data_IF_403535231182
#
_entry.id   IF_403535231182
#
_cell.length_a   1.000
_cell.length_b   1.000
_cell.length_c   1.000
_cell.angle_alpha   90.00
_cell.angle_beta   90.00
_cell.angle_gamma   90.00
#
_symmetry.space_group_name_H-M   'P 1'
#
loop_
_entity.id
_entity.type
_entity.pdbx_description
1 polymer ?
#
# COMPACT_ATOMS: atom_id res chain seq x y z
N UNK A 1 -56.94 11.20 3.41
CA UNK A 1 -55.77 10.98 2.53
C UNK A 1 -54.26 10.85 2.84
N UNK A 2 -53.94 10.29 3.98
CA UNK A 2 -52.63 10.55 4.42
C UNK A 2 -51.78 10.09 3.57
N UNK A 3 -50.85 11.65 2.86
CA UNK A 3 -49.82 10.75 2.13
C UNK A 3 -48.36 10.39 2.42
N UNK A 4 -48.40 9.15 2.44
CA UNK A 4 -47.02 8.65 3.18
C UNK A 4 -46.17 9.15 2.02
N UNK A 5 -44.83 10.31 2.24
CA UNK A 5 -44.14 10.60 1.56
C UNK A 5 -42.91 9.28 1.86
N UNK A 6 -42.54 8.80 1.18
CA UNK A 6 -41.68 7.63 0.98
C UNK A 6 -40.35 8.26 1.88
N UNK A 7 -40.20 6.92 2.57
CA UNK A 7 -38.49 7.82 3.78
C UNK A 7 -37.58 7.68 2.64
N UNK A 8 -36.63 8.95 2.55
CA UNK A 8 -35.16 8.72 1.85
C UNK A 8 -34.62 7.72 1.45
N UNK A 9 -33.97 7.21 0.51
CA UNK A 9 -33.20 6.14 0.34
C UNK A 9 -31.78 6.37 1.31
N UNK A 10 -31.48 5.19 2.29
CA UNK A 10 -30.79 5.40 3.11
C UNK A 10 -29.25 4.81 2.35
N UNK A 11 -28.58 5.90 2.70
CA UNK A 11 -27.08 5.80 1.99
C UNK A 11 -26.50 3.92 2.53
N UNK A 12 -26.32 3.32 1.65
CA UNK A 12 -25.41 2.25 2.14
C UNK A 12 -24.25 2.02 2.93
N UNK A 13 -23.47 3.33 2.38
CA UNK A 13 -22.65 3.00 3.32
C UNK A 13 -22.55 3.78 4.86
N UNK A 14 -23.54 4.24 5.32
CA UNK A 14 -23.92 5.19 6.26
C UNK A 14 -24.66 3.75 7.12
N UNK A 15 -25.24 3.10 6.53
CA UNK A 15 -26.15 1.83 7.26
C UNK A 15 -24.93 0.83 7.48
N UNK A 16 -23.75 0.23 6.58
CA UNK A 16 -22.84 -0.39 6.74
C UNK A 16 -21.63 0.35 7.86
N UNK A 17 -21.47 1.81 7.69
CA UNK A 17 -21.12 1.97 9.32
C UNK A 17 -21.39 2.29 10.94
N UNK A 18 -23.02 2.28 10.18
CA UNK A 18 -23.88 2.29 11.99
C UNK A 18 -23.42 0.64 12.05
N UNK A 19 -23.63 -0.49 11.13
CA UNK A 19 -23.66 -1.59 12.03
C UNK A 19 -22.17 -2.18 12.68
N UNK A 20 -20.85 -1.34 11.43
CA UNK A 20 -19.65 -2.23 11.31
C UNK A 20 -19.33 -1.10 12.94
N UNK A 21 -19.35 0.19 13.00
CA UNK A 21 -19.05 0.84 14.23
C UNK A 21 -19.40 0.38 15.87
N UNK A 22 -20.18 0.07 16.02
CA UNK A 22 -19.96 -0.91 17.61
C UNK A 22 -19.06 -1.66 17.84
N UNK A 23 -18.78 -2.77 16.88
CA UNK A 23 -17.82 -3.67 16.95
C UNK A 23 -16.63 -3.17 16.94
N UNK A 24 -16.11 -1.98 16.43
CA UNK A 24 -14.73 -1.42 15.99
C UNK A 24 -14.78 -1.17 17.38
N UNK A 25 -15.69 -0.02 18.22
CA UNK A 25 -15.63 0.76 19.45
C UNK A 25 -15.31 -0.26 20.14
N UNK A 26 -15.93 -1.55 20.95
CA UNK A 26 -15.46 -2.40 21.32
C UNK A 26 -14.43 -2.73 21.24
N UNK A 27 -13.36 -3.25 20.20
CA UNK A 27 -12.51 -4.15 20.09
C UNK A 27 -11.22 -2.65 20.68
N UNK A 28 -11.84 -1.76 20.44
CA UNK A 28 -10.67 -0.57 20.79
C UNK A 28 -10.83 0.33 22.28
N UNK A 29 -11.95 -0.10 22.87
CA UNK A 29 -12.06 0.53 23.83
C UNK A 29 -11.30 0.77 24.97
N UNK A 30 -9.96 -0.16 24.98
CA UNK A 30 -9.20 0.24 25.86
C UNK A 30 -8.56 1.58 25.36
N UNK A 31 -7.92 1.50 24.32
CA UNK A 31 -7.43 2.29 23.84
C UNK A 31 -8.23 3.77 23.65
N UNK A 32 -9.43 3.64 23.14
CA UNK A 32 -10.53 5.15 23.69
C UNK A 32 -10.51 5.43 24.70
N UNK A 33 -10.53 5.01 25.82
CA UNK A 33 -10.33 4.75 27.38
C UNK A 33 -9.06 6.09 28.27
N UNK A 34 -8.25 5.58 27.13
CA UNK A 34 -6.71 6.01 27.38
C UNK A 34 -6.35 7.17 26.51
N UNK A 35 -7.13 6.98 25.34
CA UNK A 35 -6.32 8.52 24.52
C UNK A 35 -7.65 8.76 24.02
N UNK A 36 -8.76 9.78 24.53
CA UNK A 36 -9.70 9.83 24.14
C UNK A 36 -9.96 10.98 23.06
N UNK A 37 -9.34 11.81 23.13
CA UNK A 37 -8.92 12.67 21.87
C UNK A 37 -8.52 11.99 20.44
N UNK A 38 -7.92 11.63 20.59
CA UNK A 38 -6.76 11.12 19.28
C UNK A 38 -7.75 10.10 18.95
N UNK A 39 -8.45 9.29 19.59
CA UNK A 39 -9.97 8.42 19.36
C UNK A 39 -10.70 9.05 18.56
N UNK A 40 -11.30 10.20 19.26
CA UNK A 40 -12.41 10.96 18.42
C UNK A 40 -11.84 11.70 17.66
N UNK A 41 -10.29 12.21 16.79
CA UNK A 41 -9.89 12.17 15.56
C UNK A 41 -10.26 11.45 14.33
N UNK A 42 -10.09 9.84 14.92
CA UNK A 42 -9.96 8.69 13.93
C UNK A 42 -11.65 8.70 13.80
N UNK A 43 -12.01 8.96 14.70
CA UNK A 43 -13.73 8.43 14.17
C UNK A 43 -14.34 9.90 13.24
N UNK A 44 -13.98 10.76 13.71
CA UNK A 44 -14.54 11.79 12.98
C UNK A 44 -13.53 11.57 11.22
N UNK A 45 -12.04 11.41 11.00
CA UNK A 45 -12.06 11.12 9.81
C UNK A 45 -12.40 9.85 9.41
N UNK A 46 -13.00 8.83 10.16
CA UNK A 46 -13.37 7.85 9.56
C UNK A 46 -15.17 8.26 9.12
N UNK A 47 -15.40 8.47 9.75
CA UNK A 47 -17.07 9.18 9.59
C UNK A 47 -17.08 10.21 8.18
N UNK A 48 -16.30 11.09 8.05
CA UNK A 48 -16.00 12.16 6.80
C UNK A 48 -15.63 11.33 5.60
N UNK A 49 -14.87 10.38 5.33
CA UNK A 49 -14.06 9.25 4.42
C UNK A 49 -14.49 8.31 4.40
N UNK A 50 -15.02 7.35 5.53
CA UNK A 50 -15.87 6.18 5.12
C UNK A 50 -16.57 5.46 3.81
N UNK A 51 -17.74 7.37 3.45
CA UNK A 51 -18.83 7.06 2.15
C UNK A 51 -17.91 6.56 1.22
N UNK A 52 -16.60 7.57 0.62
CA UNK A 52 -16.11 7.50 -0.31
C UNK A 52 -15.89 6.19 -0.37
N UNK A 53 -14.72 5.46 0.48
CA UNK A 53 -13.93 4.21 0.28
C UNK A 53 -15.21 3.32 0.07
N UNK A 54 -16.06 3.25 0.80
CA UNK A 54 -17.45 1.95 1.09
C UNK A 54 -17.81 1.79 -0.57
N UNK A 55 -17.93 3.49 -1.32
CA UNK A 55 -18.96 3.51 -2.51
C UNK A 55 -17.67 3.66 -3.45
N UNK A 56 -16.58 3.21 -3.20
CA UNK A 56 -15.16 2.67 -4.12
C UNK A 56 -15.14 1.30 -4.36
N UNK A 57 -15.29 1.03 -3.39
CA UNK A 57 -15.22 -0.96 -2.75
C UNK A 57 -16.60 -1.56 -3.02
N UNK A 58 -17.93 -0.93 -2.79
CA UNK A 58 -18.58 -1.68 -3.23
C UNK A 58 -19.18 -2.02 -4.65
N UNK A 59 -18.85 -1.84 -5.24
CA UNK A 59 -18.84 -1.88 -7.19
C UNK A 59 -17.77 -3.36 -7.31
N UNK A 60 -16.73 -3.23 -6.64
CA UNK A 60 -16.03 -3.74 -6.80
C UNK A 60 -16.12 -5.53 -5.94
N UNK A 61 -16.40 -5.36 -5.25
CA UNK A 61 -16.50 -6.61 -3.96
C UNK A 61 -17.83 -6.84 -3.83
N UNK A 62 -18.71 -6.03 -3.77
CA UNK A 62 -20.29 -6.35 -3.23
C UNK A 62 -21.09 -7.42 -3.38
N UNK A 63 -20.32 -7.85 -4.51
CA UNK A 63 -21.29 -8.94 -4.80
C UNK A 63 -20.65 -10.28 -4.46
N UNK A 64 -19.61 -9.86 -3.44
CA UNK A 64 -18.74 -11.44 -3.12
C UNK A 64 -19.24 -11.51 -1.02
N UNK A 65 -19.62 -12.89 -1.23
CA UNK A 65 -20.06 -13.47 -0.17
C UNK A 65 -19.57 -12.97 1.27
N UNK A 66 -18.18 -12.81 1.15
CA UNK A 66 -17.53 -12.62 2.73
C UNK A 66 -16.79 -10.82 2.43
N UNK A 67 -17.54 -10.29 1.59
CA UNK A 67 -16.66 -8.45 1.53
C UNK A 67 -16.96 -7.64 2.99
N UNK A 68 -17.93 -7.60 3.69
CA UNK A 68 -18.05 -6.81 4.83
C UNK A 68 -16.97 -7.71 6.10
N UNK A 69 -16.79 -8.92 5.60
CA UNK A 69 -15.73 -9.95 6.57
C UNK A 69 -13.96 -8.83 6.41
N UNK A 70 -13.87 -8.70 4.63
CA UNK A 70 -13.05 -7.71 4.60
C UNK A 70 -12.67 -6.37 4.83
N UNK A 71 -14.07 -5.51 4.48
CA UNK A 71 -13.95 -4.10 4.98
C UNK A 71 -13.96 -4.35 7.06
N UNK A 72 -14.36 -5.05 7.47
CA UNK A 72 -14.61 -5.25 8.91
C UNK A 72 -12.76 -5.29 8.73
N UNK A 73 -12.32 -5.85 8.34
CA UNK A 73 -10.49 -6.15 8.55
C UNK A 73 -9.83 -5.00 8.29
N UNK A 74 -10.22 -4.48 7.21
CA UNK A 74 -9.91 -3.26 6.90
C UNK A 74 -10.31 -1.84 7.88
N UNK A 75 -11.24 -1.81 8.38
CA UNK A 75 -11.24 -0.53 9.40
C UNK A 75 -10.68 -1.01 10.82
N UNK A 76 -10.05 -2.44 10.90
CA UNK A 76 -8.92 -2.19 12.28
C UNK A 76 -7.63 -2.34 11.77
N UNK A 77 -7.29 -2.50 10.24
CA UNK A 77 -6.23 -1.99 9.78
C UNK A 77 -5.72 -0.50 10.13
N UNK A 78 -6.61 0.37 9.76
CA UNK A 78 -7.03 1.50 9.83
C UNK A 78 -6.85 2.18 11.24
N UNK A 79 -7.45 1.31 12.22
CA UNK A 79 -7.39 1.94 13.28
C UNK A 79 -6.35 2.04 14.29
N UNK A 80 -5.83 0.20 13.82
CA UNK A 80 -4.32 -0.27 14.16
C UNK A 80 -3.06 0.73 13.81
N UNK A 81 -3.50 1.26 12.79
CA UNK A 81 -1.74 1.65 12.13
C UNK A 81 -2.21 3.22 12.40
N UNK A 82 -3.54 4.07 13.09
CA UNK A 82 -3.76 5.01 13.49
C UNK A 82 -3.41 5.27 14.93
N UNK A 83 -3.41 4.13 15.70
CA UNK A 83 -3.08 3.87 17.08
C UNK A 83 -1.58 3.76 17.12
N UNK A 84 -0.74 2.64 15.84
CA UNK A 84 0.30 3.39 16.20
C UNK A 84 1.17 4.07 15.54
N UNK A 85 0.47 5.24 15.22
CA UNK A 85 0.90 6.61 14.36
C UNK A 85 1.22 7.56 15.33
N UNK A 86 3.00 8.06 15.30
CA UNK A 86 3.88 8.48 15.97
C UNK A 86 3.14 10.19 15.97
N UNK A 87 3.35 10.90 17.11
CA UNK A 87 2.57 12.11 17.55
C UNK A 87 2.76 13.10 16.53
N UNK A 88 4.20 13.25 15.93
CA UNK A 88 4.50 14.31 14.77
C UNK A 88 4.10 14.01 13.70
N UNK A 89 3.97 12.93 13.05
CA UNK A 89 3.09 12.31 11.81
C UNK A 89 1.35 12.46 12.12
N UNK A 90 0.72 12.58 13.48
CA UNK A 90 -0.55 13.06 13.26
C UNK A 90 -0.45 14.33 13.40
N UNK A 91 0.59 15.39 13.63
CA UNK A 91 0.41 16.80 13.64
C UNK A 91 0.82 17.47 12.33
N UNK A 92 1.05 16.20 11.79
CA UNK A 92 1.42 16.71 9.89
C UNK A 92 0.41 16.47 9.22
N UNK A 93 -0.34 15.73 9.73
CA UNK A 93 -1.78 15.00 9.33
C UNK A 93 -3.03 16.31 9.44
N UNK A 94 -2.73 16.91 10.47
CA UNK A 94 -3.36 18.21 10.95
C UNK A 94 -3.12 18.72 9.53
N UNK A 95 -1.59 19.44 9.74
CA UNK A 95 -0.85 20.29 8.86
C UNK A 95 -1.86 20.32 7.54
N UNK A 96 -1.47 19.45 6.75
CA UNK A 96 -1.76 19.19 5.17
C UNK A 96 -3.34 18.85 5.13
N UNK A 97 -4.24 18.58 5.87
CA UNK A 97 -5.62 18.42 5.89
C UNK A 97 -5.82 20.43 5.94
N UNK A 98 -5.05 20.74 6.49
CA UNK A 98 -5.38 22.46 6.93
C UNK A 98 -4.98 23.23 5.62
N UNK A 99 -3.64 22.35 4.62
CA UNK A 99 -3.03 23.03 3.83
C UNK A 99 -3.22 21.72 2.59
N UNK A 100 -4.78 21.31 1.71
CA UNK A 100 -4.83 20.33 0.87
C UNK A 100 -3.95 20.59 -0.21
N UNK A 101 -3.26 22.04 -0.79
CA UNK A 101 -2.82 22.31 -1.88
C UNK A 101 -1.14 22.55 -1.61
N UNK A 102 -0.56 22.20 -0.53
CA UNK A 102 0.79 22.19 -0.07
C UNK A 102 2.01 21.92 -1.33
N UNK A 103 1.62 20.70 -2.05
CA UNK A 103 2.34 20.11 -2.78
C UNK A 103 1.87 21.42 -4.60
N UNK A 104 1.06 21.73 -4.46
CA UNK A 104 1.22 22.86 -6.15
C UNK A 104 1.78 23.96 -5.36
N UNK A 105 2.49 24.23 -4.55
CA UNK A 105 3.37 25.77 -4.32
C UNK A 105 4.38 26.00 -4.76
N UNK A 106 4.80 26.82 -5.50
CA UNK A 106 5.98 27.00 -6.55
C UNK A 106 7.25 26.99 -6.17
N UNK A 107 7.44 26.31 -4.46
CA UNK A 107 8.31 26.70 -4.03
C UNK A 107 9.02 25.06 -3.98
N UNK A 108 7.91 23.95 -4.16
CA UNK A 108 7.87 22.48 -4.77
C UNK A 108 8.56 22.35 -5.66
N UNK A 109 9.99 21.73 -5.26
CA UNK A 109 11.28 21.02 -5.86
C UNK A 109 11.44 19.72 -5.87
N UNK A 110 11.82 18.73 -6.69
CA UNK A 110 11.88 17.27 -6.35
C UNK A 110 13.30 17.21 -6.51
N UNK A 111 13.74 16.39 -6.26
CA UNK A 111 14.72 15.53 -6.37
C UNK A 111 14.61 13.82 -6.72
N UNK A 112 15.03 12.82 -7.18
CA UNK A 112 15.02 11.20 -7.61
C UNK A 112 16.58 10.82 -7.53
N UNK A 113 16.63 9.59 -6.72
CA UNK A 113 18.10 8.80 -6.80
C UNK A 113 17.47 7.63 -6.19
N UNK A 114 19.04 6.93 -6.22
CA UNK A 114 18.80 5.44 -6.48
C UNK A 114 19.78 5.91 -4.74
N UNK A 115 19.66 5.40 -3.77
CA UNK A 115 20.44 5.36 -2.50
C UNK A 115 21.72 4.59 -2.54
N UNK A 116 22.18 3.18 -3.12
CA UNK A 116 22.89 3.09 -3.84
C UNK A 116 24.26 3.50 -4.62
N UNK A 117 23.66 4.19 -5.97
CA UNK A 117 24.04 4.77 -6.67
C UNK A 117 24.49 5.75 -6.55
N UNK A 118 23.92 6.60 -5.26
CA UNK A 118 24.17 8.65 -5.11
C UNK A 118 25.01 8.54 -3.90
N UNK A 119 24.84 7.14 -3.08
CA UNK A 119 25.59 7.80 -1.68
C UNK A 119 25.24 6.76 -1.08
N UNK A 120 25.41 5.66 -1.45
CA UNK A 120 25.71 3.78 -1.10
C UNK A 120 24.60 3.69 -0.29
N UNK A 121 24.26 4.09 0.76
CA UNK A 121 23.37 3.55 1.82
C UNK A 121 22.36 5.23 2.32
N UNK A 122 21.44 4.51 3.45
CA UNK A 122 20.97 5.79 3.40
C UNK A 122 21.59 6.80 4.73
N UNK A 123 22.43 6.07 5.42
CA UNK A 123 23.80 7.33 6.61
C UNK A 123 24.25 8.11 5.04
N UNK A 124 24.69 7.60 4.57
CA UNK A 124 25.38 8.48 2.63
C UNK A 124 24.18 9.35 2.61
N UNK A 125 22.76 9.38 2.22
CA UNK A 125 21.85 10.23 1.93
C UNK A 125 21.57 10.99 3.38
N UNK A 126 21.42 10.54 3.87
CA UNK A 126 21.51 11.38 5.40
C UNK A 126 22.93 12.46 5.42
N UNK A 127 23.99 11.90 5.11
CA UNK A 127 24.91 12.82 4.71
C UNK A 127 25.20 14.03 3.73
N UNK A 128 24.08 14.04 2.84
CA UNK A 128 23.80 14.56 2.03
C UNK A 128 22.76 15.86 2.05
N UNK A 129 22.32 15.56 2.87
CA UNK A 129 20.81 16.88 3.02
C UNK A 129 21.34 18.24 3.38
N UNK A 130 22.75 18.92 3.66
CA UNK A 130 23.23 19.70 3.78
C UNK A 130 23.19 20.50 2.20
N UNK A 131 23.01 19.56 0.82
CA UNK A 131 23.59 19.91 -0.31
C UNK A 131 21.74 19.75 -1.02
N UNK A 132 21.13 18.79 -0.52
CA UNK A 132 19.59 18.71 -1.15
C UNK A 132 18.84 20.08 -0.46
N UNK A 133 19.49 20.73 0.49
CA UNK A 133 19.25 22.00 1.34
C UNK A 133 19.89 23.64 0.02
N UNK A 134 21.09 22.87 0.35
CA UNK A 134 21.29 23.88 -0.95
C UNK A 134 21.04 24.27 -2.43
N UNK A 135 20.95 22.94 -2.97
CA UNK A 135 19.76 22.76 -3.86
C UNK A 135 18.33 23.39 -3.81
N UNK A 136 17.85 23.26 -2.84
CA UNK A 136 16.57 23.94 -2.82
C UNK A 136 15.43 22.59 -2.99
N UNK A 137 15.89 21.70 -2.65
CA UNK A 137 14.48 20.17 -2.44
C UNK A 137 13.59 20.84 -1.01
N UNK A 138 12.72 20.56 -1.33
CA UNK A 138 11.27 20.00 -0.76
C UNK A 138 10.97 19.22 -1.00
N UNK A 139 11.58 17.73 -1.91
CA UNK A 139 10.75 16.46 -2.03
C UNK A 139 11.98 15.76 -2.75
N UNK A 140 12.16 14.34 -2.09
CA UNK A 140 12.99 13.50 -2.04
C UNK A 140 12.65 12.22 -2.84
N UNK A 141 12.54 11.68 -3.80
CA UNK A 141 12.55 10.12 -4.22
C UNK A 141 13.69 9.47 -4.10
N UNK A 142 13.52 8.42 -2.91
CA UNK A 142 14.50 7.24 -3.11
C UNK A 142 13.73 6.37 -3.92
N UNK A 143 14.39 5.66 -4.86
CA UNK A 143 13.95 4.53 -5.62
C UNK A 143 13.93 3.06 -4.75
N UNK A 144 13.26 2.53 -5.27
CA UNK A 144 12.92 0.92 -4.42
C UNK A 144 14.32 0.71 -3.62
N UNK A 145 13.95 0.67 -2.35
CA UNK A 145 14.94 0.64 -1.08
C UNK A 145 14.65 -0.75 -0.17
N UNK A 146 13.19 -1.46 -0.11
CA UNK A 146 12.90 -2.53 0.14
C UNK A 146 13.54 -3.63 -0.39
N UNK A 147 13.58 -4.89 0.54
CA UNK A 147 14.39 -6.38 0.56
C UNK A 147 13.52 -6.68 -1.21
N UNK A 148 14.59 -7.09 -1.76
CA UNK A 148 14.31 -7.53 -3.01
C UNK A 148 15.03 -8.91 -3.37
N UNK A 149 14.70 -9.68 -4.48
CA UNK A 149 15.69 -10.85 -4.70
C UNK A 149 17.27 -10.37 -5.02
N UNK A 150 18.26 -11.23 -4.84
CA UNK A 150 19.51 -11.14 -5.27
C UNK A 150 19.98 -11.65 -6.73
N UNK A 151 20.65 -10.58 -7.36
CA UNK A 151 20.97 -10.55 -8.71
C UNK A 151 20.11 -9.61 -9.56
N UNK A 152 18.89 -10.06 -10.29
CA UNK A 152 18.12 -9.68 -11.25
C UNK A 152 17.42 -9.39 -10.14
N UNK A 153 16.41 -7.88 -9.97
CA UNK A 153 15.33 -7.73 -9.22
C UNK A 153 15.04 -6.33 -9.76
N UNK A 154 14.85 -5.94 -11.41
CA UNK A 154 14.47 -5.13 -11.58
C UNK A 154 14.28 -3.61 -11.16
N UNK A 155 15.24 -2.94 -10.61
CA UNK A 155 16.32 -2.26 -10.08
C UNK A 155 15.24 -2.44 -8.43
N UNK A 156 15.34 -2.65 -7.55
CA UNK A 156 14.51 -3.31 -6.73
C UNK A 156 12.93 -3.04 -6.55
N UNK A 157 12.58 -3.07 -8.02
CA UNK A 157 10.90 -3.17 -8.33
C UNK A 157 10.25 -4.22 -8.17
N UNK A 158 10.93 -5.67 -8.07
CA UNK A 158 10.75 -6.68 -7.10
C UNK A 158 10.68 -6.78 -6.37
N UNK A 159 9.71 -6.42 -5.17
CA UNK A 159 9.91 -6.65 -4.17
C UNK A 159 9.45 -8.01 -3.22
N UNK A 160 10.24 -8.46 -2.32
CA UNK A 160 10.63 -9.70 -1.47
C UNK A 160 9.88 -9.23 -0.10
N UNK A 161 9.93 -7.79 0.53
CA UNK A 161 9.22 -7.91 1.84
C UNK A 161 9.09 -6.07 1.93
N UNK A 162 7.62 -5.78 1.78
CA UNK A 162 7.39 -4.09 2.48
C UNK A 162 7.85 -3.62 3.14
N UNK A 163 8.23 -4.61 4.10
CA UNK A 163 8.41 -4.29 5.65
C UNK A 163 10.38 -4.40 6.13
N UNK A 164 11.19 -4.71 5.49
CA UNK A 164 12.48 -4.75 5.40
C UNK A 164 12.70 -3.56 4.34
N UNK A 165 13.44 -3.32 4.99
CA UNK A 165 14.63 -1.96 3.88
C UNK A 165 15.83 -3.00 3.58
N UNK A 166 16.43 -3.49 2.10
CA UNK A 166 17.38 -3.79 1.78
C UNK A 166 18.98 -3.79 2.83
N UNK A 167 19.27 -4.61 3.21
CA UNK A 167 20.01 -4.79 4.37
C UNK A 167 21.37 -3.92 3.81
N UNK A 168 22.10 -3.98 3.20
CA UNK A 168 22.70 -3.14 2.44
C UNK A 168 22.21 -1.66 2.26
N UNK A 169 21.19 -1.37 2.37
CA UNK A 169 21.11 -0.14 2.46
C UNK A 169 20.99 0.62 4.06
N UNK A 170 20.81 -0.19 4.77
CA UNK A 170 20.24 0.18 6.21
C UNK A 170 18.75 -0.62 6.69
N UNK A 171 18.22 0.22 7.17
CA UNK A 171 16.97 -0.68 8.18
C UNK A 171 15.71 0.24 7.72
N UNK A 172 14.36 -0.15 8.32
CA UNK A 172 13.18 0.38 8.40
C UNK A 172 13.49 1.32 9.83
N UNK A 173 14.53 1.07 10.44
CA UNK A 173 14.13 2.34 11.89
C UNK A 173 14.94 3.75 11.22
N UNK A 174 16.20 3.40 10.49
CA UNK A 174 17.25 4.21 9.57
C UNK A 174 16.42 4.75 8.69
N UNK A 175 15.44 3.80 8.40
CA UNK A 175 14.31 5.16 7.14
C UNK A 175 13.34 6.00 7.85
N UNK A 176 12.42 5.64 8.75
CA UNK A 176 12.23 6.23 9.53
C UNK A 176 12.93 7.70 10.06
N UNK A 177 13.74 7.21 10.80
CA UNK A 177 15.38 8.18 11.15
C UNK A 177 14.92 9.17 10.21
N UNK A 178 15.68 8.82 9.34
CA UNK A 178 16.01 9.38 7.54
C UNK A 178 14.87 10.10 7.64
N UNK A 179 13.48 10.14 6.99
CA UNK A 179 12.53 10.58 7.08
C UNK A 179 11.86 11.59 8.14
N UNK A 180 12.05 11.52 9.80
CA UNK A 180 12.19 12.40 10.48
C UNK A 180 12.87 13.82 10.27
N UNK A 181 14.15 13.18 9.49
CA UNK A 181 15.39 14.25 9.75
C UNK A 181 15.09 14.87 7.78
N UNK A 182 14.62 14.61 7.03
CA UNK A 182 14.22 14.90 6.16
C UNK A 182 13.36 16.02 6.00
N UNK A 183 12.57 15.77 7.07
CA UNK A 183 11.31 16.28 7.17
C UNK A 183 11.56 18.44 8.29
N UNK A 184 12.06 17.68 9.16
CA UNK A 184 13.02 18.39 9.83
C UNK A 184 13.84 19.64 9.27
N UNK A 185 14.09 19.55 8.17
CA UNK A 185 14.68 20.05 7.17
C UNK A 185 14.17 20.75 5.73
N UNK A 186 12.66 20.71 6.00
CA UNK A 186 11.70 20.97 5.30
C UNK A 186 11.13 20.13 4.07
N UNK A 187 11.74 18.59 3.89
CA UNK A 187 12.05 18.01 2.22
C UNK A 187 11.15 16.79 2.93
N UNK A 188 10.29 16.98 1.94
CA UNK A 188 9.51 15.01 2.29
C UNK A 188 10.14 14.21 1.59
N UNK A 189 10.18 13.41 2.12
CA UNK A 189 10.71 11.70 1.75
C UNK A 189 9.32 11.21 1.05
N UNK A 190 10.33 10.26 -0.45
CA UNK A 190 8.53 9.75 -1.40
C UNK A 190 9.46 8.55 -1.67
N UNK A 191 8.65 7.24 -1.45
CA UNK A 191 9.02 5.79 -2.19
C UNK A 191 8.11 5.68 -2.54
N UNK A 192 8.62 4.48 -3.53
CA UNK A 192 7.69 3.44 -4.68
C UNK A 192 6.52 2.98 -3.64
N UNK A 193 5.68 2.89 -3.91
CA UNK A 193 4.71 2.14 -3.82
C UNK A 193 4.38 0.83 -5.00
N UNK A 194 5.27 -0.33 -4.71
CA UNK A 194 4.64 -0.76 -5.91
C UNK A 194 4.10 -1.99 -5.36
N UNK A 195 2.81 -1.94 -6.09
CA UNK A 195 1.14 -2.45 -5.23
C UNK A 195 0.26 -3.11 -6.45
N UNK A 196 0.85 -3.41 -7.48
CA UNK A 196 0.50 -4.05 -8.77
C UNK A 196 1.36 -5.89 -8.49
N UNK A 197 2.59 -5.80 -8.24
CA UNK A 197 3.11 -7.25 -8.12
C UNK A 197 4.16 -7.34 -6.81
N UNK A 198 4.24 -8.19 -6.81
CA UNK A 198 5.57 -8.73 -5.60
C UNK A 198 6.58 -9.52 -6.23
N UNK A 199 7.77 -10.07 -6.00
CA UNK A 199 8.76 -10.65 -6.13
C UNK A 199 8.35 -11.80 -5.84
N UNK A 200 9.05 -12.96 -6.81
CA UNK A 200 8.20 -14.80 -6.64
C UNK A 200 8.92 -15.42 -5.70
N UNK A 201 10.07 -14.44 -4.82
CA UNK A 201 10.43 -14.89 -3.36
C UNK A 201 9.57 -14.04 -2.46
N UNK A 202 8.83 -13.22 -2.43
CA UNK A 202 7.27 -12.52 -1.28
C UNK A 202 6.94 -13.93 -0.84
N UNK A 203 6.91 -13.50 0.71
CA UNK A 203 6.19 -14.49 1.60
C UNK A 203 4.65 -15.07 1.40
N UNK A 204 4.05 -13.93 0.80
CA UNK A 204 2.74 -14.42 -0.72
C UNK A 204 2.91 -14.93 -1.38
N UNK A 205 3.99 -15.15 -2.10
CA UNK A 205 4.01 -15.84 -2.88
C UNK A 205 4.90 -17.32 -3.14
N UNK A 206 5.75 -17.17 -2.39
CA UNK A 206 6.12 -18.57 -1.40
C UNK A 206 4.92 -19.79 -0.92
N UNK A 207 4.31 -19.00 -0.07
CA UNK A 207 2.64 -19.58 0.43
C UNK A 207 2.05 -20.20 -0.62
N UNK A 208 2.10 -19.43 -1.79
CA UNK A 208 1.16 -19.82 -3.25
C UNK A 208 1.93 -21.27 -3.52
N UNK A 209 2.99 -21.24 -3.63
CA UNK A 209 3.78 -21.86 -4.29
C UNK A 209 4.20 -22.86 -3.33
N UNK A 210 4.42 -23.09 -2.32
CA UNK A 210 3.51 -24.41 -1.03
C UNK A 210 2.42 -24.94 -1.41
N UNK A 211 1.05 -24.22 -1.89
CA UNK A 211 0.09 -24.75 -2.48
C UNK A 211 -1.14 -24.36 -1.31
N UNK A 212 -0.62 -23.15 -0.09
CA UNK A 212 -1.78 -22.47 0.44
C UNK A 212 -2.99 -21.82 -0.20
N UNK A 213 -4.20 -22.42 -0.08
CA UNK A 213 -5.41 -21.88 -1.06
C UNK A 213 -5.75 -20.70 -0.95
N UNK A 214 -5.31 -20.26 0.44
CA UNK A 214 -5.19 -18.52 0.49
C UNK A 214 -4.64 -17.82 -0.01
N UNK A 215 -3.26 -17.94 -0.25
CA UNK A 215 -1.89 -17.32 -1.22
C UNK A 215 -2.32 -17.79 -2.83
N UNK A 216 -2.36 -18.80 -2.41
CA UNK A 216 -3.06 -18.92 -4.59
C UNK A 216 -3.51 -18.05 -4.67
N UNK A 217 -4.83 -17.53 -4.34
CA UNK A 217 -5.99 -16.51 -4.39
C UNK A 217 -5.48 -14.70 -4.52
N UNK A 218 -4.21 -14.60 -3.92
CA UNK A 218 -3.23 -13.59 -3.77
C UNK A 218 -2.57 -13.17 -5.69
N UNK A 219 -2.55 -14.18 -6.15
CA UNK A 219 -2.36 -13.80 -7.62
C UNK A 219 -3.38 -14.81 -8.69
N UNK A 220 -2.64 -14.45 -9.93
CA UNK A 220 -3.68 -15.46 -10.65
C UNK A 220 -2.82 -16.50 -11.41
N UNK A 221 -3.16 -17.35 -11.06
CA UNK A 221 -2.46 -18.64 -11.75
C UNK A 221 -3.43 -19.33 -12.14
N UNK A 222 -3.20 -20.72 -12.95
CA UNK A 222 -3.87 -21.00 -14.11
C UNK A 222 -3.16 -22.79 -14.59
N UNK A 223 -4.11 -23.22 -14.51
CA UNK A 223 -4.10 -25.24 -14.92
C UNK A 223 -3.33 -25.19 -15.70
N UNK A 224 -3.69 -24.21 -17.16
CA UNK A 224 -3.32 -24.43 -18.64
C UNK A 224 -3.16 -23.03 -19.15
N UNK A 225 -3.13 -23.06 -20.21
CA UNK A 225 -2.84 -22.16 -21.17
C UNK A 225 -4.69 -21.65 -22.02
N UNK A 226 -5.71 -22.56 -21.56
CA UNK A 226 -6.45 -21.12 -22.17
C UNK A 226 -6.99 -20.39 -21.68
N UNK A 227 -7.15 -19.90 -20.67
CA UNK A 227 -7.29 -18.34 -19.93
C UNK A 227 -5.87 -17.36 -20.52
N UNK A 228 -4.53 -18.35 -20.30
CA UNK A 228 -3.88 -17.11 -20.47
C UNK A 228 -3.65 -16.86 -22.01
N UNK A 229 -4.16 -17.82 -22.92
CA UNK A 229 -4.10 -17.60 -24.31
C UNK A 229 -5.01 -16.47 -25.23
N UNK A 230 -6.39 -16.83 -23.74
CA UNK A 230 -7.62 -15.61 -23.93
C UNK A 230 -7.47 -14.19 -23.64
N UNK A 231 -6.60 -14.09 -22.50
CA UNK A 231 -6.17 -12.68 -22.36
C UNK A 231 -4.94 -11.85 -23.34
N UNK A 232 -4.04 -13.03 -23.85
CA UNK A 232 -2.85 -12.56 -24.32
C UNK A 232 -3.16 -11.92 -25.85
N UNK A 233 -4.64 -12.10 -26.02
CA UNK A 233 -5.53 -11.66 -27.98
C UNK A 233 -5.77 -10.46 -27.77
N UNK A 234 -5.26 -9.34 -26.32
CA UNK A 234 -5.38 -8.19 -26.03
C UNK A 234 -4.70 -7.16 -25.07
N UNK A 235 -4.02 -8.20 -24.40
CA UNK A 235 -2.40 -7.79 -23.61
C UNK A 235 -1.41 -7.49 -24.61
N UNK A 236 -0.63 -6.12 -24.25
CA UNK A 236 0.59 -6.04 -24.89
C UNK A 236 1.54 -6.43 -23.77
N UNK A 237 2.88 -7.11 -24.58
CA UNK A 237 3.87 -7.01 -23.89
C UNK A 237 4.88 -6.18 -23.51
N UNK A 238 5.28 -5.95 -22.37
CA UNK A 238 5.97 -4.56 -21.86
C UNK A 238 7.66 -5.49 -22.02
N UNK A 239 7.86 -6.66 -21.43
CA UNK A 239 9.15 -6.75 -21.73
C UNK A 239 9.53 -8.45 -22.65
N UNK A 240 9.01 -7.80 -24.24
CA UNK A 240 9.49 -8.60 -25.02
C UNK A 240 10.60 -9.92 -25.12
N UNK A 241 11.69 -9.22 -24.96
CA UNK A 241 13.02 -9.56 -24.88
C UNK A 241 13.33 -10.83 -24.11
N UNK A 242 12.43 -10.49 -22.88
CA UNK A 242 12.49 -12.10 -21.95
C UNK A 242 11.24 -13.08 -21.85
N UNK A 243 10.55 -12.76 -22.33
CA UNK A 243 9.45 -13.90 -21.90
C UNK A 243 7.95 -13.39 -22.89
N UNK A 244 7.54 -13.96 -23.85
CA UNK A 244 6.36 -13.50 -24.87
C UNK A 244 5.32 -13.14 -23.89
N UNK A 245 4.21 -13.04 -24.16
CA UNK A 245 3.29 -12.83 -23.89
C UNK A 245 3.17 -12.09 -22.42
N UNK A 246 2.68 -12.54 -21.26
CA UNK A 246 2.06 -12.02 -19.72
C UNK A 246 1.71 -13.04 -19.12
N UNK A 247 2.38 -14.14 -18.96
CA UNK A 247 2.27 -15.06 -18.42
C UNK A 247 3.43 -16.59 -18.18
N UNK A 248 4.01 -16.88 -17.50
CA UNK A 248 5.27 -17.58 -17.33
C UNK A 248 4.74 -18.90 -16.64
N UNK A 249 5.26 -20.10 -17.19
CA UNK A 249 4.96 -21.05 -16.41
C UNK A 249 5.65 -21.85 -15.49
N UNK A 250 5.70 -22.37 -14.11
CA UNK A 250 6.56 -22.47 -13.24
C UNK A 250 6.42 -24.30 -12.77
N UNK A 251 7.43 -24.64 -13.34
CA UNK A 251 7.17 -26.17 -13.38
C UNK A 251 7.39 -27.07 -11.81
N UNK A 252 7.57 -26.07 -10.50
CA UNK A 252 7.64 -26.69 -9.46
C UNK A 252 5.85 -26.39 -8.94
N UNK A 253 4.87 -25.62 -9.43
CA UNK A 253 3.80 -25.46 -9.27
C UNK A 253 2.58 -25.91 -10.28
N UNK A 254 3.09 -26.46 -11.32
CA UNK A 254 2.08 -26.90 -12.47
C UNK A 254 1.30 -26.13 -13.15
N UNK A 255 1.89 -24.90 -13.13
CA UNK A 255 0.75 -23.89 -13.16
C UNK A 255 1.80 -22.50 -13.80
N UNK A 256 0.54 -21.77 -14.87
CA UNK A 256 0.90 -20.77 -15.32
C UNK A 256 0.44 -19.80 -14.20
N UNK A 257 1.54 -18.52 -14.31
CA UNK A 257 1.11 -17.27 -13.14
C UNK A 257 1.25 -15.88 -14.15
N UNK A 258 0.44 -15.23 -13.80
CA UNK A 258 0.33 -13.81 -14.56
C UNK A 258 1.70 -12.75 -14.26
N UNK A 259 2.45 -12.47 -15.23
CA UNK A 259 3.64 -11.58 -14.75
C UNK A 259 3.81 -11.07 -16.44
N UNK A 260 3.24 -9.71 -15.96
CA UNK A 260 3.01 -8.57 -17.09
C UNK A 260 4.11 -7.93 -17.10
N UNK A 261 5.48 -8.04 -16.10
CA UNK A 261 6.75 -7.12 -16.57
C UNK A 261 7.73 -8.27 -16.05
N UNK A 262 8.40 -8.72 -15.41
CA UNK A 262 9.49 -9.86 -15.44
C UNK A 262 8.73 -11.02 -15.36
N UNK A 263 9.46 -12.48 -14.96
CA UNK A 263 9.04 -13.44 -14.54
C UNK A 263 9.18 -13.70 -13.08
N UNK A 264 10.36 -13.20 -12.41
CA UNK A 264 9.88 -12.81 -11.29
C UNK A 264 8.81 -11.94 -10.35
N UNK A 265 8.25 -10.82 -11.27
CA UNK A 265 7.43 -10.10 -10.36
C UNK A 265 6.17 -10.79 -10.69
N UNK A 266 5.12 -11.29 -10.14
CA UNK A 266 4.19 -11.69 -9.74
C UNK A 266 2.99 -10.55 -9.61
N UNK A 267 1.41 -10.34 -10.38
CA UNK A 267 0.84 -9.80 -10.73
C UNK A 267 -0.21 -10.36 -9.35
N UNK A 268 -0.33 -9.05 -7.98
CA UNK A 268 -1.55 -9.31 -7.56
C UNK A 268 -3.18 -9.23 -7.79
N UNK A 269 -3.73 -10.35 -7.38
CA UNK A 269 -4.94 -10.38 -7.72
C UNK A 269 -6.32 -9.44 -6.54
N UNK A 270 -5.99 -8.45 -7.56
CA UNK A 270 -7.38 -7.20 -6.94
C UNK A 270 -8.71 -7.75 -7.37
N UNK A 271 -8.56 -8.65 -7.48
CA UNK A 271 -10.01 -9.39 -7.32
C UNK A 271 -10.38 -10.13 -6.36
N UNK A 272 -9.59 -9.99 -5.58
CA UNK A 272 -9.89 -10.37 -3.87
C UNK A 272 -9.22 -9.56 -3.36
N UNK A 273 -10.78 -9.48 -2.10
CA UNK A 273 -10.20 -8.27 -1.28
C UNK A 273 -9.41 -8.32 -0.20
N UNK A 274 -9.32 -9.53 -0.03
CA UNK A 274 -8.20 -9.62 0.95
C UNK A 274 -6.75 -9.06 0.63
N UNK A 275 -6.58 -9.08 -0.58
CA UNK A 275 -5.26 -8.10 -1.19
C UNK A 275 -5.37 -6.71 -1.23
N UNK A 276 -6.08 -6.20 -1.46
CA UNK A 276 -6.95 -4.94 -1.29
C UNK A 276 -6.05 -4.60 0.50
N UNK A 277 -7.02 -5.41 0.48
CA UNK A 277 -6.85 -4.91 2.49
C UNK A 277 -5.57 -5.76 2.57
N UNK A 278 -4.10 -6.33 2.65
CA UNK A 278 -2.65 -6.19 2.64
C UNK A 278 -2.26 -5.45 2.06
N UNK A 279 -2.25 -5.12 0.95
CA UNK A 279 -1.66 -3.86 0.18
C UNK A 279 -1.85 -2.43 1.06
N UNK A 280 -3.11 -2.66 1.59
CA UNK A 280 -3.80 -0.98 2.40
C UNK A 280 -2.53 -1.37 4.08
N UNK A 281 -2.78 -2.50 4.40
CA UNK A 281 -2.16 -2.40 5.56
C UNK A 281 -0.57 -2.05 5.55
N UNK A 282 0.27 -2.57 4.56
CA UNK A 282 1.72 -2.43 3.63
C UNK A 282 2.00 -0.49 3.39
N UNK A 283 0.95 -0.03 2.87
CA UNK A 283 1.14 1.68 2.64
C UNK A 283 0.36 1.94 4.13
N UNK A 284 0.20 1.58 4.97
CA UNK A 284 -0.33 2.39 6.36
C UNK A 284 1.32 2.09 7.42
N UNK A 285 1.48 1.16 6.95
CA UNK A 285 2.90 0.99 7.25
C UNK A 285 4.33 1.87 7.09
N UNK A 286 4.21 2.08 5.49
CA UNK A 286 5.21 2.91 5.22
C UNK A 286 5.07 4.35 5.71
N UNK A 287 3.44 4.65 5.36
CA UNK A 287 3.11 6.01 6.12
C UNK A 287 2.99 6.39 7.38
N UNK A 288 3.66 5.29 8.55
CA UNK A 288 3.93 5.38 10.12
C UNK A 288 5.13 5.63 9.77
N UNK A 289 5.77 4.92 9.22
CA UNK A 289 7.21 5.26 8.71
C UNK A 289 8.00 6.66 8.31
N UNK A 290 6.59 7.34 8.34
CA UNK A 290 7.03 8.81 7.83
C UNK A 290 7.68 9.20 6.65
N UNK A 291 7.11 8.53 5.42
CA UNK A 291 6.46 8.80 4.27
C UNK A 291 5.84 9.58 4.03
#
# INVERSE_FOLDING_TARGET
MQTHTPAAPVDPAARSLERLLPRLKDRYRRFARSQPQAWRSFLARLDQHFPRLFHLLLPLYGGQYDFFYHLETLLDALADAWIARPPELKALDDRREADPYWFQDNRMLGGVCYVDLYAGDLEGIRAKIPYFKELGLTYLHLMPLFRAPQGENDGGYAISSYREVDPRLGSMAGLADLAGELRGNGISLVVDFVFNHTANEHAWALKARAGDPEYLQYYFTFADRAMPDAYERTLREIFPDEHPGAFTYFDDMGRWVWTTFHSYQWDLNYQNPAVFTAMAAEMLALANAGV
#
